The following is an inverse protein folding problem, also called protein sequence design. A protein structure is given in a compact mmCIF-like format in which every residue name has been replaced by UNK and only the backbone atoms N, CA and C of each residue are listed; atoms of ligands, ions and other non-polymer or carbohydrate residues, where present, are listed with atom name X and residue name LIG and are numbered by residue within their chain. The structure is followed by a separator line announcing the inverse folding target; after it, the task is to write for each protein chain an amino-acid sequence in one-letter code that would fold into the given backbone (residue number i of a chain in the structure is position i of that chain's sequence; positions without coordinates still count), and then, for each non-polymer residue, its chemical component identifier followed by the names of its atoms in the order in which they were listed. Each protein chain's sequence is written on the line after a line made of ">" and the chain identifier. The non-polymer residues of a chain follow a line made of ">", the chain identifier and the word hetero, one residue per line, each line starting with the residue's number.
data_IF_528004253837
#
_entry.id   IF_528004253837
#
_cell.length_a   1.000
_cell.length_b   1.000
_cell.length_c   1.000
_cell.angle_alpha   90.00
_cell.angle_beta   90.00
_cell.angle_gamma   90.00
#
_symmetry.space_group_name_H-M   'P 1'
#
loop_
_entity.id
_entity.type
_entity.pdbx_description
1 polymer ?
#
# COMPACT_ATOMS: atom_id res chain seq x y z
N UNK A 1 -7.39 -6.52 17.90
CA UNK A 1 -5.88 -6.29 17.02
C UNK A 1 -5.85 -4.40 16.63
N UNK A 2 -5.09 -3.45 17.09
CA UNK A 2 -4.29 -2.38 16.53
C UNK A 2 -3.93 -2.69 15.03
N UNK A 3 -5.08 -2.28 14.30
CA UNK A 3 -4.37 -2.37 12.59
C UNK A 3 -3.43 -1.04 12.56
N UNK A 4 -2.38 -0.75 12.29
CA UNK A 4 -1.69 0.27 11.56
C UNK A 4 -1.68 0.30 10.13
N UNK A 5 -2.01 1.85 10.18
CA UNK A 5 -1.92 1.87 8.70
C UNK A 5 -0.47 2.55 8.27
N UNK A 6 -0.13 2.14 7.25
CA UNK A 6 0.91 2.33 6.64
C UNK A 6 0.63 2.78 5.01
N UNK A 7 0.95 3.73 4.94
CA UNK A 7 1.43 4.04 3.11
C UNK A 7 2.72 3.52 2.58
N UNK A 8 2.31 3.05 1.67
CA UNK A 8 3.16 2.29 0.33
C UNK A 8 3.00 3.57 -1.14
N UNK A 9 4.88 4.34 -1.26
CA UNK A 9 4.88 5.19 -1.80
C UNK A 9 5.59 4.32 -3.30
N UNK A 10 4.84 3.96 -4.50
CA UNK A 10 5.33 3.37 -5.34
C UNK A 10 5.71 4.58 -6.60
N UNK A 11 6.94 4.35 -7.59
CA UNK A 11 7.09 4.85 -8.82
C UNK A 11 6.67 4.44 -9.88
N UNK A 12 5.64 5.79 -10.76
CA UNK A 12 4.95 4.68 -11.84
C UNK A 12 3.56 5.22 -11.63
N UNK A 13 2.76 4.69 -12.33
CA UNK A 13 1.39 4.53 -12.23
C UNK A 13 0.89 3.37 -11.96
N UNK A 14 0.04 3.31 -10.60
CA UNK A 14 -0.76 1.99 -10.86
C UNK A 14 -2.09 1.64 -11.70
N UNK A 15 -1.33 0.58 -12.71
CA UNK A 15 -2.00 0.02 -13.40
C UNK A 15 -3.79 -0.07 -13.18
N UNK A 16 -4.85 -0.25 -13.44
CA UNK A 16 -5.69 -0.75 -12.88
C UNK A 16 -6.14 -1.96 -12.86
N UNK A 17 -5.38 -3.13 -13.31
CA UNK A 17 -5.43 -4.12 -12.70
C UNK A 17 -4.39 -4.24 -11.24
N UNK A 18 -3.33 -3.43 -10.89
CA UNK A 18 -2.65 -3.68 -9.83
C UNK A 18 -4.25 -3.33 -9.07
N UNK A 19 -4.56 -1.35 -9.22
CA UNK A 19 -5.60 -0.72 -8.33
C UNK A 19 -6.91 -1.87 -8.34
N UNK A 20 -7.65 -2.82 -8.96
CA UNK A 20 -8.37 -3.47 -8.96
C UNK A 20 -7.63 -5.15 -7.68
N UNK A 21 -6.34 -5.46 -7.84
CA UNK A 21 -6.07 -6.50 -6.99
C UNK A 21 -5.56 -6.25 -5.62
N UNK A 22 -5.34 -4.82 -5.16
CA UNK A 22 -4.78 -3.84 -4.05
C UNK A 22 -6.03 -3.82 -3.57
N UNK A 23 -7.48 -3.48 -4.65
CA UNK A 23 -8.58 -3.23 -3.94
C UNK A 23 -9.55 -4.51 -2.98
N UNK A 24 -9.05 -5.59 -3.49
CA UNK A 24 -9.78 -6.79 -2.78
C UNK A 24 -8.96 -6.94 -1.67
N UNK A 25 -7.99 -5.88 -0.79
CA UNK A 25 -7.83 -6.05 0.51
C UNK A 25 -8.56 -5.16 1.29
N UNK A 26 -9.77 -5.58 2.16
CA UNK A 26 -10.29 -4.80 2.96
C UNK A 26 -9.14 -3.55 3.58
N UNK A 27 -9.58 -2.22 3.23
CA UNK A 27 -9.31 -0.90 3.88
C UNK A 27 -8.00 -0.30 3.24
N UNK A 28 -8.12 -0.56 2.22
CA UNK A 28 -6.87 -0.16 1.12
C UNK A 28 -7.53 1.72 0.41
N UNK A 29 -6.91 2.41 0.70
CA UNK A 29 -6.79 4.10 -0.54
C UNK A 29 -6.08 3.88 -1.15
N UNK A 30 -6.07 4.36 -2.54
CA UNK A 30 -4.83 4.21 -3.39
C UNK A 30 -5.55 6.37 -4.05
N UNK A 31 -4.47 6.53 -3.97
CA UNK A 31 -4.25 7.92 -3.97
C UNK A 31 -3.47 8.30 -5.10
N UNK A 32 -3.21 8.52 -6.50
CA UNK A 32 -2.77 8.74 -7.39
C UNK A 32 -1.74 10.65 -7.30
N UNK A 33 -0.38 10.37 -6.81
CA UNK A 33 0.20 11.55 -7.17
C UNK A 33 1.80 11.47 -7.56
N UNK A 34 1.20 11.62 -9.25
CA UNK A 34 2.31 12.09 -10.26
C UNK A 34 3.53 12.51 -9.99
N UNK A 35 4.61 12.07 -9.93
CA UNK A 35 5.13 10.48 -10.61
C UNK A 35 4.78 9.29 -10.09
N UNK A 36 4.04 9.67 -8.78
CA UNK A 36 4.00 8.25 -7.95
C UNK A 36 2.41 7.68 -7.84
N UNK A 37 2.40 6.68 -7.15
CA UNK A 37 1.32 6.11 -6.41
C UNK A 37 1.29 6.36 -4.87
N UNK A 38 0.57 6.92 -4.17
CA UNK A 38 0.48 6.49 -3.15
C UNK A 38 -0.53 5.45 -2.59
N UNK A 39 -0.54 4.53 -1.56
CA UNK A 39 -1.09 3.69 -1.15
C UNK A 39 -1.61 2.99 0.18
N UNK A 40 -2.24 3.47 0.45
CA UNK A 40 -2.73 3.35 2.33
C UNK A 40 -3.35 2.13 2.43
N UNK A 41 -2.79 1.23 3.40
CA UNK A 41 -3.30 -0.33 3.43
C UNK A 41 -3.07 -0.46 5.37
N UNK A 42 -4.65 -0.99 5.73
CA UNK A 42 -4.00 -1.70 7.13
C UNK A 42 -2.99 -2.92 7.21
N UNK A 43 -2.37 -2.89 8.23
CA UNK A 43 -1.22 -3.75 8.40
C UNK A 43 -1.55 -4.59 9.50
N UNK A 44 -2.00 -5.70 9.40
CA UNK A 44 -1.72 -6.25 11.18
C UNK A 44 -0.75 -6.87 11.68
N UNK A 45 0.32 -7.31 10.97
CA UNK A 45 1.44 -7.62 11.45
C UNK A 45 2.45 -7.58 10.13
N UNK A 46 3.74 -8.10 10.27
CA UNK A 46 4.92 -7.74 9.24
C UNK A 46 5.01 -8.40 8.62
N UNK A 47 3.90 -10.32 8.75
CA UNK A 47 4.01 -11.26 7.79
C UNK A 47 2.94 -10.36 6.66
N UNK A 48 1.80 -9.98 6.76
CA UNK A 48 0.78 -8.86 6.15
C UNK A 48 1.52 -8.04 5.47
N UNK A 49 2.81 -7.13 5.97
CA UNK A 49 3.00 -6.27 5.31
C UNK A 49 4.48 -6.69 4.37
N UNK A 50 5.07 -8.09 4.61
CA UNK A 50 5.43 -8.55 3.23
C UNK A 50 5.10 -8.67 2.42
N UNK A 51 3.64 -9.91 2.70
CA UNK A 51 3.05 -10.16 1.87
C UNK A 51 2.42 -8.91 0.43
N UNK A 52 2.08 -8.03 1.24
CA UNK A 52 1.95 -6.50 0.02
C UNK A 52 2.80 -6.44 -0.71
N UNK A 53 4.48 -6.11 0.06
CA UNK A 53 5.35 -5.93 -0.50
C UNK A 53 5.76 -6.59 -1.52
N UNK A 54 5.65 -7.78 -1.71
CA UNK A 54 5.77 -8.92 -2.55
C UNK A 54 4.69 -9.14 -3.65
N UNK A 55 3.47 -8.40 -3.26
CA UNK A 55 2.75 -8.43 -4.19
C UNK A 55 2.84 -7.59 -4.93
N UNK A 56 3.53 -5.84 -4.78
CA UNK A 56 3.76 -5.31 -5.35
C UNK A 56 4.84 -5.10 -6.54
N UNK A 57 6.04 -5.89 -5.95
CA UNK A 57 6.80 -6.04 -6.67
C UNK A 57 6.90 -6.99 -7.93
N UNK A 58 5.76 -8.03 -7.47
CA UNK A 58 5.23 -9.02 -8.68
C UNK A 58 4.63 -8.48 -9.46
N UNK A 59 3.69 -7.46 -9.39
CA UNK A 59 3.08 -6.65 -10.38
C UNK A 59 4.06 -5.50 -11.48
N UNK A 60 5.29 -5.61 -10.54
CA UNK A 60 6.05 -4.91 -11.79
C UNK A 60 6.42 -3.66 -10.88
N UNK A 61 5.93 -2.84 -9.94
CA UNK A 61 5.65 -1.73 -9.10
C UNK A 61 6.91 -1.57 -8.44
N UNK A 62 7.83 -0.46 -8.70
CA UNK A 62 8.94 0.37 -7.35
C UNK A 62 8.55 0.69 -6.15
N UNK A 63 8.78 -0.10 -5.40
CA UNK A 63 8.18 0.62 -4.01
C UNK A 63 9.63 1.82 -3.76
N UNK A 64 8.83 2.73 -3.58
CA UNK A 64 9.80 4.24 -3.22
C UNK A 64 9.92 4.36 -1.97
N UNK A 65 9.04 4.32 -1.58
CA UNK A 65 9.07 4.68 0.06
C UNK A 65 7.66 3.89 1.02
N UNK A 66 7.74 3.20 1.99
CA UNK A 66 6.77 2.86 3.18
C UNK A 66 7.71 3.75 4.75
N UNK A 67 6.29 4.60 4.47
CA UNK A 67 5.54 5.40 6.03
C UNK A 67 4.74 4.37 6.90
N UNK A 68 4.99 3.78 7.85
CA UNK A 68 3.91 3.95 9.29
C UNK A 68 3.01 5.39 9.36
N UNK A 69 2.10 5.06 9.47
CA UNK A 69 1.43 6.09 10.00
C UNK A 69 0.56 5.83 11.14
N UNK A 70 1.22 7.22 12.00
CA UNK A 70 0.35 6.64 13.64
C UNK A 70 -0.89 6.33 13.55
N UNK A 71 -1.30 5.64 14.28
CA UNK A 71 -2.86 5.46 14.21
C UNK A 71 -2.73 7.08 15.08
N UNK A 72 -4.18 7.65 14.28
CA UNK A 72 -4.66 8.76 14.77
C UNK A 72 -5.80 8.65 16.04
N UNK A 73 -4.71 8.66 17.02
CA UNK A 73 -5.24 8.30 18.73
C UNK A 73 -5.25 10.09 18.98
N UNK A 74 -5.95 10.77 18.71
CA UNK A 74 -6.57 11.90 19.71
C UNK A 74 -7.93 11.72 20.20
#
# INVERSE_FOLDING_TARGET
>A
MPQQRYEFRVSGRLSERAQHAVGNFSEVRIVPDPPETIIYGAVTDQAHLHGILAFLEKLGLQIVSVHQLPDETE
#
